data_IF_013479477705
#
_entry.id   IF_013479477705
#
_cell.length_a   1.000
_cell.length_b   1.000
_cell.length_c   1.000
_cell.angle_alpha   90.00
_cell.angle_beta   90.00
_cell.angle_gamma   90.00
#
_symmetry.space_group_name_H-M   'P 1'
#
loop_
_entity.id
_entity.type
_entity.pdbx_description
1 polymer ?
#
# COMPACT_ATOMS: atom_id res chain seq x y z
N UNK A 1 -21.47 14.67 -21.17
CA UNK A 1 -21.83 13.81 -20.01
C UNK A 1 -20.58 12.86 -20.72
N UNK A 2 -19.46 12.91 -19.56
CA UNK A 2 -18.62 11.68 -20.17
C UNK A 2 -19.20 9.96 -20.27
N UNK A 3 -18.83 9.08 -20.78
CA UNK A 3 -18.99 7.88 -21.08
C UNK A 3 -18.32 6.97 -20.09
N UNK A 4 -18.99 6.11 -19.40
CA UNK A 4 -18.25 5.22 -18.29
C UNK A 4 -17.62 4.81 -18.68
N UNK A 5 -16.24 3.91 -18.55
CA UNK A 5 -15.37 3.08 -19.03
C UNK A 5 -16.30 1.74 -18.46
N UNK A 6 -15.90 0.21 -19.39
CA UNK A 6 -16.57 -0.66 -19.20
C UNK A 6 -16.73 -1.35 -17.90
N UNK A 7 -15.81 -1.44 -17.29
CA UNK A 7 -15.24 -2.01 -15.76
C UNK A 7 -15.89 -1.12 -14.62
N UNK A 8 -16.59 0.74 -15.35
CA UNK A 8 -17.18 1.07 -14.49
C UNK A 8 -18.68 1.03 -14.26
N UNK A 9 -19.18 0.27 -15.54
CA UNK A 9 -20.53 0.08 -15.51
C UNK A 9 -20.53 -1.46 -15.05
N UNK A 10 -19.59 -1.94 -14.72
CA UNK A 10 -19.68 -3.63 -14.14
C UNK A 10 -19.96 -3.30 -12.81
N UNK A 11 -19.21 -2.30 -12.33
CA UNK A 11 -18.90 -2.10 -10.44
C UNK A 11 -20.14 -1.55 -10.44
N UNK A 12 -21.22 -0.13 -11.37
CA UNK A 12 -22.48 0.02 -11.22
C UNK A 12 -23.45 -0.94 -10.92
N UNK A 13 -23.08 -2.09 -11.83
CA UNK A 13 -24.39 -2.81 -11.95
C UNK A 13 -24.07 -4.24 -11.30
N UNK A 14 -23.22 -3.88 -10.33
CA UNK A 14 -22.65 -5.11 -9.36
C UNK A 14 -23.86 -5.15 -8.48
N UNK A 15 -24.53 -6.01 -8.06
CA UNK A 15 -25.43 -6.67 -6.61
C UNK A 15 -24.59 -7.10 -5.53
N UNK A 16 -24.54 -6.07 -4.72
CA UNK A 16 -23.88 -6.14 -3.05
C UNK A 16 -24.57 -5.24 -1.80
N UNK A 17 -23.86 -5.71 -0.69
CA UNK A 17 -24.09 -4.33 0.01
C UNK A 17 -22.73 -3.82 0.42
N UNK A 18 -21.35 -4.65 -0.30
CA UNK A 18 -20.15 -3.77 -0.04
C UNK A 18 -19.84 -3.92 -1.69
N UNK A 19 -18.94 -2.81 -1.98
CA UNK A 19 -18.50 -3.04 -3.58
C UNK A 19 -17.06 -2.41 -3.26
N UNK A 20 -16.03 -3.08 -3.78
CA UNK A 20 -14.53 -2.35 -3.23
C UNK A 20 -13.92 -2.11 -4.53
N UNK A 21 -13.36 -1.10 -4.56
CA UNK A 21 -12.63 -0.49 -6.11
C UNK A 21 -11.32 -0.02 -5.47
N UNK A 22 -10.20 -0.85 -6.17
CA UNK A 22 -8.72 -0.68 -6.12
C UNK A 22 -8.06 -0.02 -7.41
N UNK A 23 -7.86 0.78 -7.55
CA UNK A 23 -6.43 1.02 -8.42
C UNK A 23 -5.94 2.04 -8.11
N UNK A 24 -4.92 2.33 -9.18
CA UNK A 24 -4.20 3.79 -9.20
C UNK A 24 -4.41 4.91 -9.73
N UNK A 25 -3.90 6.17 -9.68
CA UNK A 25 -4.13 7.12 -9.99
C UNK A 25 -4.51 7.09 -11.41
N UNK A 26 -5.90 8.47 -12.00
CA UNK A 26 -5.85 8.69 -13.39
C UNK A 26 -7.01 7.65 -13.77
N UNK A 27 -7.58 6.78 -12.98
CA UNK A 27 -8.40 5.59 -13.82
C UNK A 27 -10.02 5.47 -13.91
N UNK A 28 -10.17 7.04 -13.42
CA UNK A 28 -11.64 7.68 -13.03
C UNK A 28 -12.46 7.01 -12.59
N UNK A 29 -11.68 6.60 -11.04
CA UNK A 29 -12.07 6.02 -9.64
C UNK A 29 -13.64 7.40 -8.64
N UNK A 30 -12.89 8.39 -8.84
CA UNK A 30 -13.80 9.86 -8.54
C UNK A 30 -14.40 10.05 -9.47
N UNK A 31 -14.68 9.41 -10.77
CA UNK A 31 -15.86 9.80 -11.79
C UNK A 31 -16.77 8.69 -11.08
N UNK A 32 -16.36 7.42 -11.31
CA UNK A 32 -17.22 6.36 -10.54
C UNK A 32 -17.56 6.27 -9.17
N UNK A 33 -17.09 7.06 -8.47
CA UNK A 33 -17.56 7.80 -7.19
C UNK A 33 -18.90 8.91 -7.49
N UNK A 34 -18.23 9.73 -7.93
CA UNK A 34 -19.46 10.83 -8.56
C UNK A 34 -20.95 10.45 -9.45
N UNK A 35 -20.97 9.13 -10.38
CA UNK A 35 -21.90 8.81 -10.55
C UNK A 35 -23.06 7.34 -9.27
N UNK A 36 -21.78 6.55 -8.38
CA UNK A 36 -22.32 5.83 -7.11
C UNK A 36 -23.18 7.32 -6.52
N UNK A 37 -22.80 7.53 -6.11
CA UNK A 37 -23.06 8.65 -4.69
C UNK A 37 -24.12 9.69 -5.43
N UNK A 38 -24.32 10.07 -7.00
CA UNK A 38 -25.42 10.77 -6.74
C UNK A 38 -26.62 9.48 -7.55
N UNK A 39 -26.66 8.18 -6.75
CA UNK A 39 -27.71 7.63 -7.03
C UNK A 39 -28.85 7.40 -5.67
N UNK A 40 -28.19 7.85 -4.60
CA UNK A 40 -28.64 7.84 -3.14
C UNK A 40 -28.56 9.34 -2.92
N UNK A 41 -29.35 9.15 -1.83
CA UNK A 41 -30.03 10.50 -0.47
C UNK A 41 -29.01 10.88 0.08
N UNK A 42 -29.11 9.87 1.52
CA UNK A 42 -28.25 10.23 2.28
C UNK A 42 -27.17 9.28 2.52
N UNK A 43 -25.99 9.90 2.25
CA UNK A 43 -24.35 9.79 2.01
C UNK A 43 -23.45 10.12 3.18
N UNK A 44 -22.98 8.72 3.87
CA UNK A 44 -21.54 8.82 4.40
C UNK A 44 -19.98 8.72 3.93
N UNK A 45 -20.04 10.31 4.17
CA UNK A 45 -18.30 10.28 2.96
C UNK A 45 -17.17 10.15 4.38
N UNK A 46 -16.07 9.19 4.46
CA UNK A 46 -15.13 9.03 4.89
C UNK A 46 -14.14 9.22 4.51
N UNK A 47 -13.16 9.76 5.24
CA UNK A 47 -11.80 10.17 3.98
C UNK A 47 -10.81 10.22 5.45
N UNK A 48 -8.87 10.14 5.20
CA UNK A 48 -8.28 9.37 6.28
C UNK A 48 -8.10 11.11 6.73
N UNK A 49 -8.37 12.36 6.55
CA UNK A 49 -8.40 13.57 7.14
C UNK A 49 -9.28 14.54 6.61
N UNK A 50 -9.09 15.99 7.42
CA UNK A 50 -10.13 16.42 6.43
C UNK A 50 -10.11 17.23 5.42
N UNK A 51 -8.92 17.93 5.07
CA UNK A 51 -8.77 17.94 3.78
C UNK A 51 -9.09 17.11 2.74
N UNK A 52 -8.44 15.56 3.15
CA UNK A 52 -9.23 15.22 1.98
C UNK A 52 -10.43 15.38 1.80
N UNK A 53 -11.49 15.00 2.95
CA UNK A 53 -13.23 15.29 3.05
C UNK A 53 -13.85 16.47 1.74
N UNK A 54 -12.69 17.73 2.28
CA UNK A 54 -12.81 18.67 1.30
C UNK A 54 -12.87 18.66 0.27
N UNK A 55 -11.58 17.81 -0.61
CA UNK A 55 -11.34 17.54 -2.25
C UNK A 55 -12.69 16.53 -2.60
N UNK A 56 -13.15 15.60 -1.96
CA UNK A 56 -14.11 15.09 -2.47
C UNK A 56 -15.51 15.57 -2.42
N UNK A 57 -16.06 16.42 -1.92
CA UNK A 57 -16.74 17.39 -1.56
C UNK A 57 -16.94 18.45 -3.00
N UNK A 58 -15.40 18.75 -2.90
CA UNK A 58 -15.40 20.29 -3.45
C UNK A 58 -15.32 19.63 -5.45
N UNK A 59 -14.69 19.26 -5.59
CA UNK A 59 -14.43 18.52 -6.53
C UNK A 59 -14.40 17.12 -7.31
N UNK A 60 -15.15 16.41 -6.59
CA UNK A 60 -15.65 14.36 -7.24
C UNK A 60 -17.45 14.70 -7.21
N UNK A 61 -17.72 15.64 -6.52
CA UNK A 61 -19.17 15.46 -6.07
C UNK A 61 -20.12 16.87 -6.46
N UNK A 62 -19.17 17.51 -6.25
CA UNK A 62 -19.83 18.99 -6.44
C UNK A 62 -20.57 19.75 -5.62
N UNK A 63 -20.11 19.62 -4.45
CA UNK A 63 -21.33 20.07 -3.31
C UNK A 63 -22.96 19.75 -3.39
N UNK A 64 -23.02 18.34 -3.42
CA UNK A 64 -24.21 17.96 -3.36
C UNK A 64 -24.87 18.31 -1.71
N UNK A 65 -25.71 18.95 -1.22
CA UNK A 65 -25.98 19.42 -0.25
C UNK A 65 -26.38 18.24 1.29
N UNK A 66 -26.59 17.30 0.59
CA UNK A 66 -26.82 16.02 1.79
C UNK A 66 -26.10 15.10 1.86
N UNK A 67 -24.69 15.36 2.31
CA UNK A 67 -23.61 14.41 2.21
C UNK A 67 -23.17 14.96 3.54
N UNK A 68 -22.61 13.86 4.30
CA UNK A 68 -22.03 13.93 5.71
C UNK A 68 -20.63 13.71 5.16
N UNK A 69 -19.75 14.92 5.86
CA UNK A 69 -18.30 14.57 4.95
C UNK A 69 -17.70 14.45 6.47
N UNK A 70 -16.99 12.84 6.81
CA UNK A 70 -15.45 13.17 7.91
C UNK A 70 -14.41 12.25 7.91
N UNK A 71 -13.84 12.67 8.71
CA UNK A 71 -12.27 12.15 8.89
C UNK A 71 -12.35 11.19 9.63
N UNK A 72 -12.29 9.86 9.17
CA UNK A 72 -12.22 8.89 9.91
C UNK A 72 -10.79 8.45 11.17
N UNK A 73 -10.30 9.23 11.21
CA UNK A 73 -9.15 9.32 11.99
C UNK A 73 -9.44 10.03 13.15
N UNK A 74 -9.85 11.16 12.87
CA UNK A 74 -10.63 11.88 14.03
C UNK A 74 -11.91 11.78 14.58
N UNK A 75 -13.03 10.92 13.97
CA UNK A 75 -14.28 11.07 14.00
C UNK A 75 -14.38 10.21 15.14
N UNK A 76 -15.42 10.88 16.53
CA UNK A 76 -15.90 9.48 17.33
C UNK A 76 -17.56 9.30 16.78
N UNK A 77 -17.02 7.97 16.52
CA UNK A 77 -17.50 7.04 15.44
C UNK A 77 -19.07 6.47 15.99
N UNK A 78 -18.99 7.25 17.31
CA UNK A 78 -20.58 6.90 18.35
C UNK A 78 -21.63 7.79 17.97
N UNK A 79 -20.62 9.47 17.43
CA UNK A 79 -22.01 10.10 16.93
C UNK A 79 -22.82 10.06 15.52
N UNK A 80 -21.94 9.00 14.80
CA UNK A 80 -22.96 8.45 13.60
C UNK A 80 -23.88 7.12 14.10
N UNK A 81 -23.96 6.80 15.05
CA UNK A 81 -24.83 5.66 15.52
C UNK A 81 -26.53 6.33 15.22
N UNK A 82 -27.37 5.00 14.69
CA UNK A 82 -28.95 5.35 14.90
C UNK A 82 -29.03 6.39 13.49
N UNK A 83 -27.90 6.92 12.93
CA UNK A 83 -28.29 8.03 11.65
C UNK A 83 -28.37 7.18 10.35
N UNK A 84 -29.84 7.19 9.78
CA UNK A 84 -29.67 6.23 8.44
C UNK A 84 -28.76 6.43 7.43
N UNK A 85 -28.25 6.11 6.76
CA UNK A 85 -26.85 5.87 5.67
C UNK A 85 -27.92 5.38 4.60
N UNK A 86 -27.85 5.68 3.25
CA UNK A 86 -28.19 4.81 2.36
C UNK A 86 -27.28 4.03 1.65
N UNK A 87 -26.33 4.80 1.73
CA UNK A 87 -24.47 4.55 1.50
C UNK A 87 -23.15 5.02 2.60
N UNK A 88 -22.25 4.22 2.45
CA UNK A 88 -21.23 5.02 3.03
C UNK A 88 -19.65 4.49 2.22
N UNK A 89 -19.19 5.70 1.89
CA UNK A 89 -18.27 5.39 1.10
C UNK A 89 -17.03 5.64 2.27
N UNK A 90 -15.50 4.88 1.78
CA UNK A 90 -14.90 4.99 2.24
C UNK A 90 -13.39 5.40 1.38
N UNK A 91 -13.04 6.46 1.42
CA UNK A 91 -12.20 7.14 0.45
C UNK A 91 -10.83 6.53 1.22
N UNK A 92 -10.00 6.35 0.61
CA UNK A 92 -8.71 6.43 0.41
C UNK A 92 -7.76 5.55 1.95
N UNK A 93 -8.79 4.28 1.97
CA UNK A 93 -8.85 3.25 3.12
C UNK A 93 -6.91 2.75 3.27
N UNK A 94 -6.60 2.78 2.25
CA UNK A 94 -4.82 2.52 2.23
C UNK A 94 -4.35 3.54 1.51
N UNK A 95 -4.27 4.83 2.38
CA UNK A 95 -3.58 6.01 1.74
C UNK A 95 -1.97 5.53 1.75
N UNK A 96 -0.89 4.50 1.17
CA UNK A 96 0.39 4.69 1.04
C UNK A 96 0.61 6.03 1.12
N UNK A 97 1.25 6.23 2.25
CA UNK A 97 1.76 7.78 2.83
C UNK A 97 3.38 7.86 2.61
N UNK A 98 3.46 9.12 2.62
CA UNK A 98 4.87 9.72 3.08
C UNK A 98 5.48 8.74 4.28
N UNK A 99 4.89 8.41 5.19
CA UNK A 99 5.21 7.45 6.19
C UNK A 99 5.45 6.23 5.88
N UNK A 100 5.17 5.44 4.95
CA UNK A 100 5.20 3.73 4.55
C UNK A 100 6.28 3.76 4.04
N UNK A 101 7.29 4.62 3.46
CA UNK A 101 8.68 4.50 2.92
C UNK A 101 9.64 5.03 3.93
N UNK A 102 9.26 5.51 5.24
CA UNK A 102 10.24 5.56 5.78
C UNK A 102 10.31 4.07 6.70
N UNK A 103 8.96 3.56 7.17
CA UNK A 103 9.22 2.55 7.71
C UNK A 103 9.48 0.89 6.90
N UNK A 104 9.14 1.36 5.61
CA UNK A 104 10.21 0.05 4.85
C UNK A 104 10.99 0.22 4.67
N UNK A 105 11.96 1.40 5.03
CA UNK A 105 13.57 1.85 4.76
C UNK A 105 13.96 1.47 6.34
N UNK A 106 13.07 1.48 7.12
CA UNK A 106 13.98 1.41 8.60
C UNK A 106 13.53 -0.28 9.14
N UNK A 107 12.82 -0.63 8.44
CA UNK A 107 12.94 -1.92 8.72
C UNK A 107 13.39 -2.65 7.50
N UNK A 108 14.18 -2.06 6.21
CA UNK A 108 15.09 -3.28 5.82
C UNK A 108 16.41 -2.55 6.08
N UNK A 109 16.73 -1.71 6.79
CA UNK A 109 17.41 -1.02 7.80
C UNK A 109 18.27 -2.04 8.61
N UNK A 110 16.74 -2.51 9.70
CA UNK A 110 16.77 -3.50 10.57
C UNK A 110 17.55 -4.59 10.10
N UNK A 111 16.95 -5.22 8.75
CA UNK A 111 17.18 -6.52 8.71
C UNK A 111 18.40 -6.59 7.56
N UNK A 112 19.11 -5.75 7.13
CA UNK A 112 20.33 -5.97 6.51
C UNK A 112 21.37 -6.25 7.61
N UNK A 113 21.89 -7.54 6.91
CA UNK A 113 23.37 -8.26 7.66
C UNK A 113 24.10 -6.77 7.66
N UNK A 114 25.09 -6.84 8.96
CA UNK A 114 26.15 -5.97 9.10
C UNK A 114 26.99 -6.69 9.46
N UNK A 115 28.17 -6.08 8.19
CA UNK A 115 29.06 -6.39 8.30
C UNK A 115 30.29 -4.99 8.71
N UNK A 116 30.25 -4.52 7.48
CA UNK A 116 30.63 -2.98 7.63
C UNK A 116 29.72 -1.62 8.23
N UNK A 117 28.02 -1.82 7.97
CA UNK A 117 27.64 -1.19 7.52
C UNK A 117 27.09 -0.45 6.56
N UNK A 118 27.66 -0.39 5.47
CA UNK A 118 28.17 0.58 4.32
C UNK A 118 26.93 -0.09 3.51
N UNK A 119 26.02 -0.99 3.56
CA UNK A 119 24.94 -1.66 2.78
C UNK A 119 24.10 -1.01 3.85
N UNK A 120 23.92 -0.79 4.81
CA UNK A 120 23.10 -0.33 5.60
C UNK A 120 22.84 1.51 5.61
N UNK A 121 23.64 1.79 5.74
CA UNK A 121 23.53 3.36 5.27
C UNK A 121 23.62 3.86 3.61
N UNK A 122 23.94 3.19 2.98
CA UNK A 122 23.34 3.21 1.68
C UNK A 122 22.15 3.33 1.45
N UNK A 123 21.16 2.50 2.45
CA UNK A 123 19.98 2.41 1.87
C UNK A 123 19.13 3.85 1.72
N UNK A 124 18.19 3.84 0.82
CA UNK A 124 17.45 5.21 0.56
C UNK A 124 16.49 5.10 0.16
N UNK A 125 15.37 5.92 0.04
CA UNK A 125 14.46 5.87 -0.66
C UNK A 125 14.27 7.19 -2.05
N UNK A 126 13.50 6.87 -2.98
CA UNK A 126 13.18 7.66 -4.23
C UNK A 126 11.49 7.59 -4.50
N UNK A 127 11.01 9.09 -4.13
CA UNK A 127 9.94 9.34 -4.17
C UNK A 127 9.42 9.97 -5.95
N UNK A 128 8.75 9.27 -6.42
CA UNK A 128 8.53 9.29 -8.37
C UNK A 128 6.97 9.81 -8.49
N UNK A 129 6.38 11.06 -8.39
CA UNK A 129 5.11 10.74 -8.81
C UNK A 129 4.36 9.66 -7.32
N UNK A 130 3.76 9.01 -7.61
CA UNK A 130 2.72 7.91 -6.53
C UNK A 130 4.04 6.90 -6.24
N UNK A 131 4.53 6.65 -6.92
CA UNK A 131 5.59 5.25 -6.88
C UNK A 131 6.91 6.33 -5.42
N UNK A 132 6.94 5.33 -4.67
CA UNK A 132 8.28 4.89 -3.79
C UNK A 132 8.93 3.81 -3.98
N UNK A 133 9.97 4.13 -4.07
CA UNK A 133 11.37 2.98 -4.60
C UNK A 133 12.12 3.27 -3.27
N UNK A 134 12.11 2.05 -2.21
CA UNK A 134 13.33 1.70 -1.49
C UNK A 134 14.33 0.57 -1.89
N UNK A 135 15.90 1.44 -1.79
CA UNK A 135 17.05 0.41 -2.23
C UNK A 135 18.32 1.15 -2.02
N UNK A 136 19.28 0.58 -2.89
CA UNK A 136 20.38 1.24 -2.61
C UNK A 136 21.18 0.94 -4.03
N UNK A 137 22.35 2.14 -4.37
CA UNK A 137 23.19 1.79 -5.59
C UNK A 137 24.18 0.92 -5.56
N UNK A 138 24.23 -0.11 -4.70
CA UNK A 138 25.41 -0.51 -4.22
C UNK A 138 25.26 -1.80 -4.85
N UNK A 139 26.30 -2.20 -6.27
CA UNK A 139 26.32 -3.47 -6.79
C UNK A 139 26.57 -4.79 -6.36
N UNK A 140 26.91 -5.34 -5.08
CA UNK A 140 26.54 -6.33 -4.29
C UNK A 140 25.49 -6.19 -3.98
N UNK A 141 24.33 -5.38 -3.28
CA UNK A 141 23.78 -5.47 -2.89
C UNK A 141 22.38 -6.41 -3.81
N UNK A 142 21.99 -6.84 -4.66
CA UNK A 142 21.11 -7.82 -5.29
C UNK A 142 21.49 -9.25 -4.63
N UNK A 143 23.25 -9.54 -4.49
CA UNK A 143 23.63 -10.51 -3.97
C UNK A 143 23.07 -11.20 -2.88
N UNK A 144 23.26 -10.17 -1.82
CA UNK A 144 23.30 -10.32 -0.08
C UNK A 144 21.23 -10.90 -0.41
N UNK A 145 20.61 -9.87 -1.22
CA UNK A 145 19.13 -10.16 -0.89
C UNK A 145 18.69 -11.32 -1.71
N UNK A 146 19.55 -11.79 -2.91
CA UNK A 146 18.96 -13.15 -3.10
C UNK A 146 19.59 -14.34 -3.14
N UNK A 147 20.88 -13.93 -2.97
CA UNK A 147 22.11 -14.75 -2.62
C UNK A 147 22.54 -15.10 -4.37
N UNK A 148 23.95 -16.24 -4.38
CA UNK A 148 24.48 -15.98 -5.41
C UNK A 148 24.83 -18.16 -5.67
N UNK A 149 25.59 -18.26 -6.18
CA UNK A 149 25.94 -19.49 -6.88
C UNK A 149 24.92 -20.49 -6.79
N UNK A 150 24.73 -21.76 -6.30
CA UNK A 150 24.44 -22.78 -5.52
C UNK A 150 22.89 -22.27 -4.85
N UNK A 151 23.12 -21.48 -4.28
CA UNK A 151 21.87 -20.34 -3.25
C UNK A 151 21.29 -19.61 -3.99
N UNK A 152 21.75 -19.16 -5.11
CA UNK A 152 20.97 -17.97 -5.81
C UNK A 152 19.65 -18.07 -6.12
N UNK A 153 18.75 -17.89 -5.50
CA UNK A 153 17.05 -17.49 -6.01
C UNK A 153 16.30 -17.39 -7.25
N UNK A 154 16.00 -18.39 -7.69
CA UNK A 154 15.50 -18.23 -8.96
C UNK A 154 16.30 -19.03 -10.12
N UNK A 155 17.06 -19.58 -9.60
CA UNK A 155 18.43 -20.57 -9.88
C UNK A 155 19.18 -19.94 -10.72
N UNK A 156 19.36 -19.14 -11.15
CA UNK A 156 20.38 -18.33 -12.09
C UNK A 156 21.69 -18.80 -12.02
N UNK A 157 21.96 -18.75 -10.76
CA UNK A 157 23.08 -18.60 -10.32
C UNK A 157 24.22 -19.82 -10.75
N UNK A 158 25.16 -20.17 -10.63
CA UNK A 158 26.46 -21.04 -10.68
C UNK A 158 26.30 -22.36 -9.99
N UNK A 159 25.68 -23.49 -10.70
CA UNK A 159 25.72 -24.55 -9.74
C UNK A 159 26.67 -25.49 -9.37
N UNK A 160 27.87 -25.30 -10.36
CA UNK A 160 29.28 -25.98 -9.56
C UNK A 160 29.99 -24.78 -8.96
N UNK A 161 30.72 -25.58 -7.75
CA UNK A 161 32.27 -24.92 -7.11
C UNK A 161 32.72 -24.28 -8.31
N UNK A 162 33.68 -23.22 -7.41
CA UNK A 162 34.87 -22.13 -7.87
C UNK A 162 35.54 -21.95 -7.35
N UNK A 163 36.93 -22.00 -7.87
CA UNK A 163 38.19 -21.24 -6.86
C UNK A 163 38.29 -19.87 -7.83
N UNK A 164 38.52 -19.03 -6.70
CA UNK A 164 39.55 -18.05 -7.03
C UNK A 164 40.67 -17.11 -6.14
N UNK A 165 41.26 -16.61 -6.51
CA UNK A 165 42.41 -15.99 -5.54
C UNK A 165 41.69 -14.57 -4.57
N UNK A 166 42.07 -14.99 -3.76
CA UNK A 166 41.47 -13.59 -2.63
C UNK A 166 43.11 -12.96 -1.87
N UNK A 167 43.31 -11.96 -2.68
CA UNK A 167 44.31 -11.03 -1.52
C UNK A 167 44.41 -11.22 0.08
N UNK A 168 42.95 -11.16 0.38
CA UNK A 168 42.64 -11.42 1.90
C UNK A 168 42.62 -13.00 2.75
N UNK A 169 42.81 -14.05 1.78
CA UNK A 169 42.36 -15.64 2.14
C UNK A 169 43.23 -16.30 1.41
N UNK A 170 44.03 -15.74 0.35
CA UNK A 170 44.60 -16.97 -0.84
C UNK A 170 43.71 -17.48 -1.45
N UNK A 171 44.12 -18.97 -2.40
CA UNK A 171 43.26 -19.24 -2.90
C UNK A 171 41.60 -20.04 -1.91
N UNK A 172 40.33 -19.40 -2.21
CA UNK A 172 39.00 -19.59 -1.75
C UNK A 172 38.08 -20.35 -2.98
N UNK A 173 37.52 -21.65 -2.54
CA UNK A 173 36.60 -21.82 -3.20
C UNK A 173 35.46 -21.76 -2.88
N UNK A 174 33.92 -21.88 -3.45
CA UNK A 174 33.18 -21.18 -2.83
C UNK A 174 32.15 -22.00 -3.45
N UNK A 175 30.76 -21.96 -2.77
CA UNK A 175 29.18 -22.73 -3.99
C UNK A 175 28.19 -21.57 -3.86
N UNK A 176 28.87 -20.31 -3.72
CA UNK A 176 28.23 -19.13 -3.34
C UNK A 176 27.45 -18.72 -1.69
N UNK A 177 27.14 -17.53 -2.03
CA UNK A 177 26.38 -17.02 -1.06
C UNK A 177 24.82 -17.18 -0.51
N UNK A 178 24.67 -17.36 0.53
CA UNK A 178 22.81 -18.03 1.41
C UNK A 178 22.07 -16.31 1.00
N UNK A 179 20.94 -16.35 0.38
CA UNK A 179 20.21 -14.89 0.17
C UNK A 179 20.35 -14.47 1.94
N UNK A 180 20.40 -13.35 2.09
CA UNK A 180 20.21 -12.59 3.75
C UNK A 180 19.05 -11.53 2.98
N UNK A 181 17.67 -11.82 2.59
CA UNK A 181 17.10 -10.72 2.42
C UNK A 181 16.09 -9.92 3.53
N UNK A 182 16.46 -8.29 2.83
CA UNK A 182 16.39 -7.33 3.59
C UNK A 182 15.14 -6.45 2.65
N UNK A 183 14.87 -6.58 1.90
CA UNK A 183 13.93 -5.45 1.22
C UNK A 183 12.78 -6.05 1.04
N UNK A 184 12.67 -7.13 -0.07
CA UNK A 184 11.33 -7.64 0.14
C UNK A 184 10.57 -8.56 1.57
N UNK A 185 11.43 -8.72 2.32
CA UNK A 185 10.44 -9.01 3.77
C UNK A 185 10.42 -7.47 4.60
N UNK A 186 10.97 -6.50 4.33
CA UNK A 186 10.75 -5.52 4.76
C UNK A 186 9.36 -4.35 4.20
N UNK A 187 9.32 -5.12 3.02
CA UNK A 187 7.85 -4.60 2.22
C UNK A 187 6.63 -5.42 2.43
N UNK A 188 6.92 -6.58 2.48
CA UNK A 188 6.18 -7.84 3.06
C UNK A 188 5.80 -7.56 4.47
N UNK A 189 6.22 -7.60 5.32
CA UNK A 189 5.94 -6.63 6.61
C UNK A 189 5.09 -5.45 6.59
N UNK A 190 5.58 -4.48 5.54
CA UNK A 190 4.61 -3.25 5.72
C UNK A 190 3.10 -3.36 5.18
N UNK A 191 3.35 -4.06 4.34
CA UNK A 191 2.38 -4.68 3.04
C UNK A 191 1.35 -5.55 4.08
N UNK A 192 1.61 -6.63 4.74
CA UNK A 192 0.69 -6.98 6.16
C UNK A 192 -0.01 -6.03 7.00
N UNK A 193 0.80 -5.29 7.72
CA UNK A 193 0.96 -4.41 8.69
C UNK A 193 -0.77 -3.68 8.29
N UNK A 194 -0.55 -3.07 6.67
CA UNK A 194 -1.28 -2.15 5.79
C UNK A 194 -2.84 -2.81 5.94
N UNK A 195 -2.73 -4.57 5.25
CA UNK A 195 -3.87 -5.09 5.06
C UNK A 195 -4.48 -5.12 6.99
N UNK A 196 -3.71 -5.34 7.70
CA UNK A 196 -4.41 -5.34 9.46
C UNK A 196 -5.13 -4.22 9.53
N UNK A 197 -4.23 -2.67 9.62
CA UNK A 197 -5.27 -2.05 9.68
C UNK A 197 -6.18 -1.43 8.68
N UNK A 198 -6.36 -1.89 7.66
CA UNK A 198 -7.43 -2.09 6.92
C UNK A 198 -8.56 -2.88 7.20
N UNK A 199 -8.44 -4.14 7.49
CA UNK A 199 -9.91 -4.77 8.54
C UNK A 199 -10.23 -4.20 9.55
N UNK A 200 -9.18 -3.41 10.15
CA UNK A 200 -9.26 -3.10 11.98
C UNK A 200 -10.15 -1.42 11.35
N UNK A 201 -10.30 -0.96 10.53
CA UNK A 201 -10.53 0.12 10.08
C UNK A 201 -12.29 0.04 9.94
N UNK A 202 -12.07 -0.75 8.68
CA UNK A 202 -13.13 -1.56 8.21
C UNK A 202 -14.90 -1.89 8.98
N UNK A 203 -14.28 -3.10 10.34
CA UNK A 203 -14.43 -3.75 11.14
C UNK A 203 -15.17 -2.49 12.40
N UNK A 204 -14.70 -1.44 12.22
CA UNK A 204 -14.97 -0.12 13.22
C UNK A 204 -16.02 0.64 12.72
N UNK A 205 -16.38 0.84 11.42
CA UNK A 205 -17.19 1.83 10.46
C UNK A 205 -18.21 0.28 10.78
N UNK A 206 -18.29 -0.58 10.05
CA UNK A 206 -19.15 -1.43 10.13
C UNK A 206 -20.05 -1.63 11.43
N UNK A 207 -19.46 -2.12 12.54
CA UNK A 207 -20.06 -1.77 13.83
C UNK A 207 -20.72 -1.13 14.41
N UNK A 208 -20.54 0.24 14.02
CA UNK A 208 -20.89 1.86 14.13
C UNK A 208 -22.21 1.60 13.33
N UNK A 209 -22.29 1.20 12.16
CA UNK A 209 -23.29 1.49 11.00
C UNK A 209 -24.13 0.50 11.29
N UNK A 210 -24.52 -0.23 12.01
CA UNK A 210 -25.39 -1.33 12.44
C UNK A 210 -25.81 -2.75 11.96
N UNK A 211 -24.16 -2.75 10.83
CA UNK A 211 -24.11 -4.18 10.20
C UNK A 211 -24.00 -5.56 10.68
N UNK A 212 -25.26 -6.54 10.39
CA UNK A 212 -24.66 -8.00 11.14
C UNK A 212 -24.41 -8.04 10.50
N UNK A 213 -22.50 -8.97 11.09
CA UNK A 213 -21.87 -9.64 9.94
C UNK A 213 -22.17 -10.77 9.61
#
# INVERSE_FOLDING_TARGET
MIKPYDWQKEVLESSGHLRIVVGGRRIGKSTLCGLVVSSYDKVLWLAPNYHMTLYARDVIVGAIPKMVYRSYNSLDLEELKGIPFDLVVVDELIAVTVKDRIEVLKEAQRRVPVDDGILRGSLKYKVKGDQVAVGTNLEYAPYVEYGTGIYAEGGGGRKTLWTYFSEKYGFVTTRGMVARPYLRPALDSRRKFLVKLWAETYNKVFRVLGGKA
#
